data_IF_560779724475
#
_entry.id   IF_560779724475
#
_cell.length_a   1.000
_cell.length_b   1.000
_cell.length_c   1.000
_cell.angle_alpha   90.00
_cell.angle_beta   90.00
_cell.angle_gamma   90.00
#
_symmetry.space_group_name_H-M   'P 1'
#
loop_
_entity.id
_entity.type
_entity.pdbx_description
1 polymer ?
#
# COMPACT_ATOMS: atom_id res chain seq x y z
N UNK A 1 21.46 -21.03 -14.30
CA UNK A 1 20.77 -20.62 -13.89
C UNK A 1 19.79 -19.98 -13.53
N UNK A 2 19.52 -19.95 -13.65
CA UNK A 2 18.72 -19.64 -12.90
C UNK A 2 18.08 -19.16 -12.11
N UNK A 3 18.07 -18.87 -11.98
CA UNK A 3 17.61 -18.68 -11.13
C UNK A 3 16.99 -17.59 -10.90
N UNK A 4 16.91 -17.43 -10.46
CA UNK A 4 16.52 -16.26 -10.85
C UNK A 4 15.21 -16.58 -10.30
N UNK A 5 15.10 -16.86 -10.05
CA UNK A 5 13.88 -16.76 -9.90
C UNK A 5 13.59 -16.61 -8.31
N UNK A 6 14.94 -16.78 -7.74
CA UNK A 6 14.56 -17.04 -5.84
C UNK A 6 13.64 -15.82 -5.37
N UNK A 7 13.40 -14.73 -6.09
CA UNK A 7 13.12 -13.36 -5.73
C UNK A 7 11.41 -13.89 -5.77
N UNK A 8 10.51 -14.02 -4.91
CA UNK A 8 8.92 -14.09 -5.23
C UNK A 8 8.55 -12.69 -5.97
N UNK A 9 7.66 -13.02 -6.48
CA UNK A 9 6.96 -11.85 -7.26
C UNK A 9 6.00 -11.38 -6.72
N UNK A 10 5.80 -10.12 -7.25
CA UNK A 10 5.24 -8.99 -6.20
C UNK A 10 3.94 -9.07 -6.79
N UNK A 11 2.76 -9.14 -6.00
CA UNK A 11 1.44 -9.26 -6.39
C UNK A 11 0.79 -7.71 -6.48
N UNK A 12 -0.19 -7.87 -6.96
CA UNK A 12 -1.15 -6.81 -7.03
C UNK A 12 -2.24 -6.59 -5.89
N UNK A 13 -1.96 -5.57 -5.13
CA UNK A 13 -3.04 -5.70 -3.73
C UNK A 13 -4.30 -5.86 -4.15
N UNK A 14 -5.15 -6.52 -3.40
CA UNK A 14 -6.07 -6.81 -3.54
C UNK A 14 -7.25 -5.61 -3.40
N UNK A 15 -7.75 -4.90 -4.67
CA UNK A 15 -8.45 -3.62 -4.44
C UNK A 15 -9.37 -3.85 -3.22
N UNK A 16 -10.09 -2.89 -2.16
CA UNK A 16 -11.12 -2.77 -1.12
C UNK A 16 -12.52 -3.33 -2.21
N UNK A 17 -12.88 -2.42 -3.52
CA UNK A 17 -14.14 -2.45 -3.83
C UNK A 17 -14.39 -3.87 -4.42
N UNK A 18 -13.77 -4.98 -4.51
CA UNK A 18 -13.75 -6.07 -5.20
C UNK A 18 -14.92 -6.49 -4.15
N UNK A 19 -15.68 -5.85 -3.13
CA UNK A 19 -16.40 -6.76 -1.61
C UNK A 19 -17.96 -6.18 -2.34
N UNK A 20 -17.98 -4.97 -3.87
CA UNK A 20 -19.18 -4.51 -3.63
C UNK A 20 -19.52 -4.09 -5.64
N UNK A 21 -20.61 -5.20 -5.97
CA UNK A 21 -20.66 -4.19 -7.55
C UNK A 21 -20.30 -2.88 -7.68
N UNK A 22 -21.86 -2.63 -6.58
CA UNK A 22 -22.28 -0.81 -6.71
C UNK A 22 -20.87 -0.06 -6.80
N UNK A 23 -20.12 -0.29 -5.69
CA UNK A 23 -18.99 0.53 -5.04
C UNK A 23 -17.45 0.25 -6.12
N UNK A 24 -17.27 -1.17 -6.70
CA UNK A 24 -16.69 -1.40 -7.71
C UNK A 24 -16.74 -0.12 -9.16
N UNK A 25 -18.10 0.28 -9.66
CA UNK A 25 -18.48 1.15 -10.71
C UNK A 25 -17.70 2.06 -10.46
N UNK A 26 -18.47 2.83 -9.28
CA UNK A 26 -17.69 4.27 -8.66
C UNK A 26 -16.16 4.64 -8.89
N UNK A 27 -15.36 3.20 -7.70
CA UNK A 27 -14.03 2.77 -7.51
C UNK A 27 -13.35 3.03 -9.08
N UNK A 28 -13.80 1.91 -9.58
CA UNK A 28 -13.22 2.39 -11.10
C UNK A 28 -12.80 2.81 -11.71
N UNK A 29 -13.88 3.92 -12.16
CA UNK A 29 -13.83 5.08 -12.41
C UNK A 29 -12.84 6.06 -11.58
N UNK A 30 -12.48 5.82 -10.17
CA UNK A 30 -11.53 6.48 -9.59
C UNK A 30 -10.24 6.16 -9.98
N UNK A 31 -9.87 4.84 -10.20
CA UNK A 31 -8.75 4.15 -10.34
C UNK A 31 -8.40 4.66 -11.57
N UNK A 32 -9.46 4.30 -12.51
CA UNK A 32 -9.25 4.89 -14.19
C UNK A 32 -8.48 5.95 -14.19
N UNK A 33 -8.65 6.76 -13.04
CA UNK A 33 -8.14 8.27 -13.38
C UNK A 33 -7.05 8.48 -12.44
N UNK A 34 -6.06 7.50 -11.89
CA UNK A 34 -5.66 7.82 -11.23
C UNK A 34 -4.14 6.72 -12.19
N UNK A 35 -3.29 7.16 -12.18
CA UNK A 35 -2.19 6.50 -12.64
C UNK A 35 -1.08 5.81 -12.23
N UNK A 36 -1.50 5.67 -10.41
CA UNK A 36 -0.78 4.55 -9.51
C UNK A 36 -1.56 3.29 -9.27
N UNK A 37 -0.11 2.32 -9.77
CA UNK A 37 -0.84 0.82 -9.72
C UNK A 37 -0.19 0.30 -8.37
N UNK A 38 -0.88 -0.34 -7.25
CA UNK A 38 -0.11 0.00 -6.33
C UNK A 38 -0.33 -1.77 -6.16
N UNK A 39 0.83 -2.34 -5.88
CA UNK A 39 1.19 -3.95 -5.72
C UNK A 39 1.80 -4.27 -4.57
N UNK A 40 1.89 -5.40 -3.91
CA UNK A 40 2.21 -5.76 -2.65
C UNK A 40 3.56 -6.75 -3.12
N UNK A 41 4.70 -6.67 -2.26
CA UNK A 41 6.13 -7.01 -2.14
C UNK A 41 5.47 -8.25 -2.47
N UNK A 42 5.11 -9.63 -1.95
CA UNK A 42 5.24 -10.53 -1.84
C UNK A 42 3.46 -10.86 -1.49
N UNK A 43 3.64 -12.11 -1.69
CA UNK A 43 1.88 -12.99 -1.39
C UNK A 43 1.86 -12.51 0.26
N UNK A 44 2.59 -12.83 0.89
CA UNK A 44 2.52 -12.77 2.37
C UNK A 44 1.83 -11.15 2.72
N UNK A 45 2.62 -10.19 2.06
CA UNK A 45 2.11 -9.02 2.12
C UNK A 45 0.91 -8.42 1.64
N UNK A 46 0.28 -9.04 1.08
CA UNK A 46 -0.97 -8.73 0.43
C UNK A 46 -2.39 -9.84 1.29
N UNK A 47 -1.74 -10.77 1.70
CA UNK A 47 -2.58 -11.33 2.73
C UNK A 47 -2.65 -10.67 3.85
N UNK A 48 -1.59 -10.13 4.65
CA UNK A 48 -1.81 -8.89 5.52
C UNK A 48 -2.41 -8.08 5.43
N UNK A 49 -2.30 -7.17 4.26
CA UNK A 49 -3.40 -6.71 3.73
C UNK A 49 -4.68 -6.69 4.03
N UNK A 50 -5.02 -7.83 2.89
CA UNK A 50 -6.33 -8.05 3.24
C UNK A 50 -7.11 -8.13 4.26
N UNK A 51 -6.05 -8.84 5.37
CA UNK A 51 -6.43 -8.98 6.88
C UNK A 51 -6.88 -7.58 7.56
N UNK A 52 -6.25 -6.43 7.10
CA UNK A 52 -6.23 -5.37 7.32
C UNK A 52 -7.78 -5.11 7.07
N UNK A 53 -7.91 -5.16 5.82
CA UNK A 53 -9.30 -4.63 4.81
C UNK A 53 -10.17 -5.73 5.46
N UNK A 54 -10.15 -6.47 6.27
CA UNK A 54 -11.38 -7.34 6.97
C UNK A 54 -11.10 -6.61 8.65
N UNK A 55 -10.70 -6.20 9.04
CA UNK A 55 -10.69 -5.34 10.28
C UNK A 55 -11.19 -4.30 10.24
N UNK A 56 -10.54 -3.28 9.70
CA UNK A 56 -10.86 -1.73 9.50
C UNK A 56 -11.22 -1.19 7.49
N UNK A 57 -12.36 -2.04 7.30
CA UNK A 57 -12.05 -1.79 5.71
C UNK A 57 -12.73 -0.03 5.61
N UNK A 58 -12.91 0.63 5.86
CA UNK A 58 -13.57 2.06 5.83
C UNK A 58 -11.64 2.84 5.64
N UNK A 59 -11.11 2.76 6.94
CA UNK A 59 -9.62 2.94 7.14
C UNK A 59 -8.98 2.28 5.42
N UNK A 60 -9.03 1.16 5.66
CA UNK A 60 -8.01 0.68 4.50
C UNK A 60 -8.42 1.14 3.26
N UNK A 61 -10.05 1.40 2.94
CA UNK A 61 -9.97 2.14 1.31
C UNK A 61 -9.70 3.33 1.19
N UNK A 62 -9.76 4.29 2.36
CA UNK A 62 -9.47 5.42 2.29
C UNK A 62 -7.21 5.18 2.23
N UNK A 63 -6.87 4.09 2.81
CA UNK A 63 -5.71 4.05 2.45
C UNK A 63 -5.04 3.81 1.22
N UNK A 64 -5.99 3.00 0.23
CA UNK A 64 -6.01 2.43 -0.33
C UNK A 64 -6.24 3.55 -1.61
N UNK A 65 -7.05 4.18 -1.53
CA UNK A 65 -7.25 5.37 -2.56
C UNK A 65 -6.42 6.72 -2.49
N UNK A 66 -5.78 6.88 -1.31
CA UNK A 66 -4.63 7.41 -0.85
C UNK A 66 -3.80 7.28 -1.89
N UNK A 67 -3.39 5.91 -1.44
CA UNK A 67 -1.91 5.21 -2.43
C UNK A 67 -2.30 5.33 -4.17
N UNK A 68 -3.46 5.18 -4.08
CA UNK A 68 -3.48 5.44 -5.51
C UNK A 68 -3.28 6.59 -6.69
N UNK A 69 -3.76 7.98 -5.63
CA UNK A 69 -4.09 8.68 -6.37
C UNK A 69 -2.93 9.71 -6.28
N UNK A 70 -2.49 9.82 -4.47
CA UNK A 70 -1.95 11.13 -4.21
C UNK A 70 -0.08 9.86 -3.34
N UNK A 71 0.26 9.07 -3.32
CA UNK A 71 1.48 8.24 -2.37
C UNK A 71 2.04 9.42 -2.25
N UNK A 72 2.62 10.22 -2.67
CA UNK A 72 3.80 11.31 -2.37
C UNK A 72 3.44 12.53 -1.63
N UNK A 73 2.18 12.77 -1.71
CA UNK A 73 1.22 14.08 -0.63
C UNK A 73 1.01 13.81 0.73
N UNK A 74 1.95 14.50 1.59
CA UNK A 74 1.91 14.33 2.70
C UNK A 74 0.38 14.94 3.61
N UNK A 75 -0.24 14.15 4.20
CA UNK A 75 -1.57 14.61 4.53
C UNK A 75 -0.94 14.48 6.37
N UNK A 76 -1.24 15.17 7.36
CA UNK A 76 -1.16 15.43 8.86
C UNK A 76 -1.62 14.17 9.27
N UNK A 77 -1.12 13.32 10.47
CA UNK A 77 -1.06 12.33 10.67
C UNK A 77 -1.46 11.14 10.24
N UNK A 78 -1.33 11.03 8.73
CA UNK A 78 -2.14 10.23 8.07
C UNK A 78 -0.92 9.82 7.13
N UNK A 79 -0.23 10.39 6.34
CA UNK A 79 0.75 9.99 5.44
C UNK A 79 1.59 10.47 5.76
N UNK A 80 3.00 10.27 5.18
CA UNK A 80 4.39 10.90 5.86
C UNK A 80 5.60 10.51 5.20
N UNK A 81 6.22 10.79 5.09
CA UNK A 81 7.39 10.44 4.85
C UNK A 81 8.65 9.91 5.97
N UNK A 82 9.26 8.54 6.14
CA UNK A 82 9.83 8.64 6.33
C UNK A 82 11.40 9.25 6.83
N UNK A 83 12.11 9.25 8.12
CA UNK A 83 13.50 10.61 7.90
C UNK A 83 14.17 9.07 7.82
N UNK A 84 15.75 9.45 7.64
CA UNK A 84 17.12 8.81 8.02
C UNK A 84 17.29 7.91 6.51
N UNK A 85 18.70 7.25 6.65
CA UNK A 85 19.01 6.51 5.68
C UNK A 85 18.64 5.10 5.05
N UNK A 86 17.38 4.73 5.97
CA UNK A 86 17.73 3.40 5.89
C UNK A 86 16.01 3.46 5.45
N UNK A 87 15.31 4.97 5.20
CA UNK A 87 14.26 4.50 5.10
C UNK A 87 14.15 6.03 3.51
N UNK A 88 15.58 5.76 2.85
CA UNK A 88 14.95 6.79 1.82
C UNK A 88 13.99 6.29 0.73
N UNK A 89 13.18 7.39 0.43
CA UNK A 89 11.62 6.98 -0.21
C UNK A 89 10.74 5.96 0.85
N UNK A 90 10.85 5.83 1.92
CA UNK A 90 9.64 5.41 2.72
C UNK A 90 8.60 5.89 2.83
N UNK A 91 7.39 5.90 2.79
CA UNK A 91 6.37 6.42 3.47
C UNK A 91 5.45 5.76 4.16
N UNK A 92 5.16 6.30 5.29
CA UNK A 92 3.97 5.34 5.93
C UNK A 92 2.78 6.16 6.11
N UNK A 93 1.91 5.34 6.15
CA UNK A 93 0.44 5.60 6.14
C UNK A 93 -0.55 5.08 7.76
N UNK A 94 -0.90 6.03 8.00
CA UNK A 94 -1.61 5.89 9.68
C UNK A 94 -2.60 5.40 9.16
N UNK A 95 -2.89 3.93 9.01
CA UNK A 95 -4.43 3.25 8.73
C UNK A 95 -5.53 3.56 9.55
N UNK A 96 -5.08 3.16 11.09
CA UNK A 96 -5.80 2.90 12.58
C UNK A 96 -4.44 3.83 13.40
N UNK A 97 -5.02 3.91 14.57
CA UNK A 97 -4.21 4.15 15.44
C UNK A 97 -3.03 2.89 15.84
N UNK A 98 -3.79 1.81 15.44
CA UNK A 98 -3.15 0.73 15.64
C UNK A 98 -2.04 -0.04 14.80
N UNK A 99 -2.93 0.69 13.61
CA UNK A 99 -2.39 -0.28 11.92
C UNK A 99 -1.49 0.99 11.49
N UNK A 100 -1.06 -0.15 10.62
CA UNK A 100 0.56 1.13 9.45
C UNK A 100 0.15 0.29 8.43
N UNK A 101 0.69 0.75 7.26
CA UNK A 101 1.16 0.43 5.85
C UNK A 101 2.28 1.23 5.69
N UNK A 102 3.75 0.26 4.86
CA UNK A 102 4.97 1.31 4.27
C UNK A 102 4.65 1.03 3.13
N UNK A 103 5.22 1.71 2.03
CA UNK A 103 5.15 1.46 1.19
C UNK A 103 6.08 2.23 0.56
N UNK A 104 6.66 2.41 -0.62
CA UNK A 104 8.02 3.19 -1.59
C UNK A 104 7.03 3.26 -2.85
N UNK A 105 6.66 4.37 -3.32
CA UNK A 105 6.33 5.15 -4.50
C UNK A 105 7.27 5.26 -5.56
N UNK A 106 7.09 4.55 -6.87
CA UNK A 106 8.09 4.70 -7.69
C UNK A 106 7.44 5.67 -8.81
N UNK A 107 7.58 7.16 -8.75
CA UNK A 107 6.92 8.13 -9.97
C UNK A 107 7.63 7.44 -11.22
N UNK A 108 8.74 6.97 -11.39
CA UNK A 108 9.32 6.60 -12.88
C UNK A 108 8.10 5.32 -13.49
N UNK A 109 7.83 4.55 -12.66
CA UNK A 109 6.94 3.64 -12.94
C UNK A 109 5.47 4.24 -12.48
N UNK A 110 4.93 4.95 -11.97
CA UNK A 110 3.88 5.03 -11.57
C UNK A 110 3.22 4.33 -10.87
N UNK A 111 3.97 3.26 -9.62
CA UNK A 111 3.64 1.71 -9.43
C UNK A 111 4.13 2.71 -7.75
N UNK A 112 3.03 2.22 -6.68
CA UNK A 112 3.39 2.25 -5.54
C UNK A 112 3.88 0.35 -4.98
N UNK A 113 5.18 0.54 -4.25
CA UNK A 113 5.18 -0.74 -3.68
C UNK A 113 5.09 -1.02 -2.17
N UNK A 114 3.83 -1.95 -1.77
CA UNK A 114 3.41 -1.81 0.16
C UNK A 114 4.38 -3.20 0.29
N UNK A 115 5.08 -2.93 1.38
CA UNK A 115 6.09 -3.60 1.82
C UNK A 115 5.70 -4.33 3.03
N UNK A 116 4.85 -3.57 3.89
CA UNK A 116 4.26 -3.98 5.11
C UNK A 116 2.45 -3.46 5.14
N UNK A 117 2.25 -4.64 5.63
CA UNK A 117 0.61 -3.67 6.42
C UNK A 117 0.04 -4.81 7.62
N UNK A 118 -0.30 -3.90 8.71
CA UNK A 118 -0.45 -4.93 9.49
C UNK A 118 -0.31 -3.87 11.05
N UNK A 119 -0.20 -4.07 12.26
CA UNK A 119 0.03 -3.35 13.50
C UNK A 119 0.97 -2.86 13.47
N UNK A 120 0.74 -1.65 14.07
CA UNK A 120 1.96 -0.46 14.27
C UNK A 120 3.60 -1.31 14.54
N UNK A 121 4.58 -1.29 14.06
CA UNK A 121 5.58 -2.09 14.90
C UNK A 121 6.53 -0.99 16.01
N UNK A 122 7.35 -1.99 15.90
CA UNK A 122 8.00 -1.36 17.41
C UNK A 122 9.32 -0.49 16.34
N UNK A 123 9.46 -0.61 15.53
CA UNK A 123 10.47 0.00 14.72
C UNK A 123 9.85 -0.56 13.47
N UNK A 124 10.30 1.47 12.52
CA UNK A 124 9.48 1.06 10.74
C UNK A 124 10.31 -0.04 10.12
N UNK A 125 9.55 -1.13 9.77
CA UNK A 125 10.62 -1.74 8.86
C UNK A 125 11.25 -1.25 7.87
N UNK A 126 12.26 -1.92 7.30
CA UNK A 126 12.59 -1.32 6.13
C UNK A 126 13.01 -1.93 4.81
N UNK A 127 12.56 -1.07 3.97
CA UNK A 127 12.25 -1.41 2.58
C UNK A 127 12.97 -2.58 1.82
N UNK A 128 12.99 -3.31 0.90
CA UNK A 128 13.50 -4.27 0.34
C UNK A 128 14.41 -3.89 -0.37
#
# INVERSE_FOLDING_TARGET
MTHFEATPPEEQLTAPGALSAKENEADAKLVTVSPWLVVALNRRVNRDWEALLLRAPENTYRCYKDLCTAPMVRKPRRVFPLKGKRYRGVWEHEVTGSERVFYVPDPQKCKVLVYYAGKHPKAAPTPP
#
